data_IF_871975027984
#
_entry.id   IF_871975027984
#
_cell.length_a   1.000
_cell.length_b   1.000
_cell.length_c   1.000
_cell.angle_alpha   90.00
_cell.angle_beta   90.00
_cell.angle_gamma   90.00
#
_symmetry.space_group_name_H-M   'P 1'
#
loop_
_entity.id
_entity.type
_entity.pdbx_description
1 polymer ?
#
# COMPACT_ATOMS: atom_id res chain seq x y z
N UNK A 1 9.62 -23.99 1.71
CA UNK A 1 7.73 -23.51 1.41
C UNK A 1 8.10 -21.80 1.79
N UNK A 2 8.08 -20.81 0.40
CA UNK A 2 8.25 -19.48 0.85
C UNK A 2 7.14 -19.22 1.61
N UNK A 3 6.72 -18.29 2.93
CA UNK A 3 5.62 -17.78 3.58
C UNK A 3 5.14 -16.69 2.54
N UNK A 4 3.77 -16.93 2.57
CA UNK A 4 2.84 -15.54 1.55
C UNK A 4 3.35 -14.19 2.58
N UNK A 5 3.84 -12.98 1.26
CA UNK A 5 3.97 -12.09 1.64
C UNK A 5 3.20 -10.90 2.39
N UNK A 6 2.12 -11.69 2.76
CA UNK A 6 1.14 -10.64 3.40
C UNK A 6 1.36 -10.47 4.88
N UNK A 7 2.03 -11.36 5.64
CA UNK A 7 2.20 -11.78 6.94
C UNK A 7 3.92 -10.90 7.62
N UNK A 8 4.67 -10.35 6.65
CA UNK A 8 5.80 -9.22 6.80
C UNK A 8 5.90 -8.32 5.75
N UNK A 9 5.48 -7.31 6.15
CA UNK A 9 6.18 -5.56 5.07
C UNK A 9 7.12 -6.11 5.08
N UNK A 10 7.49 -5.90 3.37
CA UNK A 10 9.07 -5.40 3.16
C UNK A 10 9.62 -4.58 3.96
N UNK A 11 11.05 -4.56 4.32
CA UNK A 11 11.77 -3.01 4.85
C UNK A 11 11.58 -2.16 3.93
N UNK A 12 10.66 -1.80 4.21
CA UNK A 12 10.30 -0.62 3.19
C UNK A 12 11.17 0.44 3.53
N UNK A 13 12.18 1.44 2.84
CA UNK A 13 12.62 2.54 2.73
C UNK A 13 11.34 3.28 2.41
N UNK A 14 10.81 4.11 3.25
CA UNK A 14 9.93 4.98 2.71
C UNK A 14 10.94 6.17 2.30
N UNK A 15 10.82 6.47 1.03
CA UNK A 15 11.45 7.55 0.91
C UNK A 15 10.56 9.47 1.26
N UNK A 16 12.08 10.11 1.45
CA UNK A 16 11.30 11.51 1.46
C UNK A 16 10.16 11.72 0.32
N UNK A 17 9.20 12.29 1.00
CA UNK A 17 7.78 12.94 0.19
C UNK A 17 7.90 13.91 0.36
N UNK A 18 7.51 14.69 -1.26
CA UNK A 18 7.25 16.30 -0.87
C UNK A 18 5.96 16.78 0.19
N UNK A 19 6.21 17.63 0.44
CA UNK A 19 5.43 18.35 1.10
C UNK A 19 3.87 18.40 0.65
N UNK A 20 3.56 18.36 -0.45
CA UNK A 20 1.93 17.83 -0.95
C UNK A 20 1.57 16.68 -1.06
N UNK A 21 2.31 15.75 -0.26
CA UNK A 21 2.59 14.08 -0.40
C UNK A 21 2.14 13.57 1.16
N UNK A 22 1.43 13.07 1.84
CA UNK A 22 1.61 12.31 3.13
C UNK A 22 1.65 10.83 2.72
N UNK A 23 1.77 9.90 3.91
CA UNK A 23 2.21 8.52 3.91
C UNK A 23 0.31 8.24 5.16
N UNK A 24 -0.19 7.45 4.23
CA UNK A 24 -1.62 6.56 5.23
C UNK A 24 -1.35 5.08 5.01
N UNK A 25 -1.86 4.52 6.04
CA UNK A 25 -1.47 3.44 6.22
C UNK A 25 -2.85 2.36 6.13
N UNK A 26 -2.99 1.44 4.84
CA UNK A 26 -3.89 0.27 5.28
C UNK A 26 -3.70 -1.12 6.21
N UNK A 27 -4.68 -1.58 6.48
CA UNK A 27 -4.64 -2.68 6.71
C UNK A 27 -4.57 -3.19 8.30
N UNK A 28 -4.37 -3.95 9.01
CA UNK A 28 -4.91 -4.12 10.97
C UNK A 28 -3.80 -4.23 11.00
N UNK A 29 -2.51 -4.30 10.40
CA UNK A 29 -1.01 -3.98 11.01
C UNK A 29 -0.21 -2.83 10.62
N UNK A 30 -1.24 -1.99 9.74
CA UNK A 30 -0.42 -0.67 9.38
C UNK A 30 1.00 -1.18 8.16
N UNK A 31 0.84 -2.10 7.81
CA UNK A 31 2.36 -2.78 6.89
C UNK A 31 2.15 -1.86 5.46
N UNK A 32 0.97 -1.40 5.29
CA UNK A 32 1.14 -1.27 3.55
C UNK A 32 0.67 -0.23 3.49
N UNK A 33 1.80 1.26 3.42
CA UNK A 33 1.69 2.55 3.36
C UNK A 33 1.41 3.02 1.98
N UNK A 34 0.39 3.93 1.70
CA UNK A 34 -0.04 4.30 1.16
C UNK A 34 0.51 5.91 0.87
N UNK A 35 0.37 6.78 -0.45
CA UNK A 35 1.10 7.93 -0.96
C UNK A 35 -0.30 8.40 -1.06
N UNK A 36 -0.85 9.55 -0.60
CA UNK A 36 -2.26 10.21 -0.61
C UNK A 36 -1.49 11.91 -0.33
N UNK A 37 -2.48 12.78 -1.12
CA UNK A 37 -2.44 14.06 -0.73
C UNK A 37 -2.39 14.77 0.53
N UNK A 38 -1.55 15.40 0.83
CA UNK A 38 -1.69 16.50 2.07
C UNK A 38 -2.68 17.35 2.46
N UNK A 39 -3.33 17.53 1.22
CA UNK A 39 -4.41 18.52 1.12
C UNK A 39 -6.00 17.89 1.08
N UNK A 40 -5.95 16.39 1.42
CA UNK A 40 -7.20 16.06 1.88
C UNK A 40 -7.69 16.67 3.16
N UNK A 41 -8.82 16.55 3.36
CA UNK A 41 -9.74 16.35 4.64
C UNK A 41 -9.86 15.35 5.24
N UNK A 42 -10.25 14.77 6.45
CA UNK A 42 -9.97 14.20 7.50
C UNK A 42 -11.10 12.89 6.44
N UNK A 43 -12.38 13.27 6.28
CA UNK A 43 -13.29 12.39 5.60
C UNK A 43 -12.83 12.00 4.39
N UNK A 44 -12.83 13.09 3.40
CA UNK A 44 -12.16 12.60 1.89
C UNK A 44 -10.85 11.44 2.32
N UNK A 45 -9.74 11.42 3.36
CA UNK A 45 -8.99 10.72 3.65
C UNK A 45 -9.48 9.19 4.13
N UNK A 46 -10.51 9.62 4.72
CA UNK A 46 -11.18 8.30 5.10
C UNK A 46 -12.09 7.47 4.21
N UNK A 47 -12.90 8.48 3.58
CA UNK A 47 -13.24 7.85 1.77
C UNK A 47 -12.20 6.61 0.99
N UNK A 48 -11.21 7.81 1.17
CA UNK A 48 -9.94 7.33 0.39
C UNK A 48 -9.41 5.91 0.81
N UNK A 49 -9.28 6.00 2.17
CA UNK A 49 -8.92 4.66 2.49
C UNK A 49 -10.10 3.56 2.33
N UNK A 50 -11.06 3.62 2.81
CA UNK A 50 -12.34 2.60 2.89
C UNK A 50 -11.99 1.94 1.79
N UNK A 51 -12.10 2.94 0.18
CA UNK A 51 -11.75 2.59 -0.76
C UNK A 51 -10.78 1.44 -1.29
N UNK A 52 -9.43 2.31 -0.94
CA UNK A 52 -8.40 1.02 -1.43
C UNK A 52 -8.10 -0.03 -0.10
N UNK A 53 -8.78 -0.03 1.21
CA UNK A 53 -9.18 -1.40 1.52
C UNK A 53 -9.83 -2.39 0.98
N UNK A 54 -10.98 -2.20 0.61
CA UNK A 54 -11.48 -2.73 -0.47
C UNK A 54 -10.55 -3.64 -1.70
N UNK A 55 -10.10 -2.46 -2.36
CA UNK A 55 -9.41 -2.66 -3.58
C UNK A 55 -7.29 -3.25 -3.32
N UNK A 56 -7.39 -3.44 -2.16
CA UNK A 56 -5.95 -3.76 -1.79
C UNK A 56 -5.12 -4.57 -2.62
N UNK A 57 -5.79 -5.66 -3.08
CA UNK A 57 -5.27 -6.66 -4.15
C UNK A 57 -5.01 -5.71 -5.32
N UNK A 58 -5.28 -4.86 -6.01
CA UNK A 58 -5.44 -4.10 -7.54
C UNK A 58 -3.92 -3.06 -7.18
N UNK A 59 -3.74 -2.76 -6.03
CA UNK A 59 -2.54 -1.91 -5.83
C UNK A 59 -1.13 -2.66 -6.13
N UNK A 60 -1.29 -4.39 -6.24
CA UNK A 60 0.32 -4.54 -6.76
C UNK A 60 0.88 -4.36 -5.37
N UNK A 61 1.47 -4.50 -4.15
CA UNK A 61 1.95 -4.21 -3.13
C UNK A 61 3.35 -5.52 -3.40
N UNK A 62 3.48 -6.38 -3.74
CA UNK A 62 4.59 -7.64 -4.28
C UNK A 62 4.49 -7.43 -5.53
N UNK A 63 5.75 -7.95 -6.10
CA UNK A 63 5.53 -8.87 -7.30
C UNK A 63 4.64 -10.10 -7.76
N UNK A 64 4.40 -10.36 -6.75
CA UNK A 64 3.52 -11.66 -6.93
C UNK A 64 1.98 -11.16 -7.30
N UNK A 65 1.89 -9.85 -7.12
CA UNK A 65 0.31 -9.34 -6.93
C UNK A 65 0.20 -8.82 -8.64
N UNK A 66 1.85 -8.28 -9.31
CA UNK A 66 0.91 -7.91 -10.19
C UNK A 66 1.29 -9.04 -11.54
N UNK A 67 0.19 -9.24 -12.24
CA UNK A 67 -0.44 -10.71 -13.16
C UNK A 67 0.92 -10.17 -14.50
N UNK A 68 1.26 -10.82 -14.74
CA UNK A 68 2.81 -10.62 -15.63
C UNK A 68 3.94 -10.85 -15.30
N UNK A 69 3.73 -10.68 -14.31
CA UNK A 69 6.08 -10.14 -13.96
C UNK A 69 5.72 -11.63 -12.86
N UNK A 70 5.05 -13.01 -13.24
CA UNK A 70 5.76 -14.00 -12.77
C UNK A 70 7.25 -14.32 -12.76
N UNK A 71 7.71 -14.79 -12.11
CA UNK A 71 9.17 -15.46 -11.98
C UNK A 71 9.27 -16.61 -13.07
N UNK A 72 9.37 -16.53 -14.20
CA UNK A 72 9.53 -17.45 -14.97
C UNK A 72 9.94 -17.98 -14.46
N UNK A 73 10.06 -19.32 -13.73
CA UNK A 73 10.79 -20.27 -13.85
C UNK A 73 11.65 -21.39 -15.31
#
# INVERSE_FOLDING_TARGET
>A
MPLPSIEQPPNLELKPLPSNLKYAYLGESENLPVIISSSLEDEQERKLLEVLSVHKKAIGWTLADIPGISPAT
#
